data_IF_115958227679
#
_entry.id   IF_115958227679
#
_cell.length_a   1.000
_cell.length_b   1.000
_cell.length_c   1.000
_cell.angle_alpha   90.00
_cell.angle_beta   90.00
_cell.angle_gamma   90.00
#
_symmetry.space_group_name_H-M   'P 1'
#
loop_
_entity.id
_entity.type
_entity.pdbx_description
1 polymer ?
#
# COMPACT_ATOMS: atom_id res chain seq x y z
N UNK A 1 -30.48 -40.13 -24.43
CA UNK A 1 -28.48 -39.80 -24.82
C UNK A 1 -28.77 -37.90 -24.71
N UNK A 2 -29.90 -37.35 -23.78
CA UNK A 2 -30.26 -36.02 -23.99
C UNK A 2 -30.12 -35.24 -22.60
N UNK A 3 -30.52 -36.31 -21.63
CA UNK A 3 -29.93 -35.06 -20.08
C UNK A 3 -28.89 -34.91 -20.13
N UNK A 4 -27.56 -35.43 -20.63
CA UNK A 4 -26.33 -34.73 -20.22
C UNK A 4 -26.38 -32.86 -21.16
N UNK A 5 -26.68 -33.07 -22.24
CA UNK A 5 -26.66 -31.78 -22.64
C UNK A 5 -27.59 -30.68 -21.84
N UNK A 6 -28.43 -31.16 -21.83
CA UNK A 6 -29.80 -29.83 -20.32
C UNK A 6 -28.85 -29.33 -19.79
N UNK A 7 -28.98 -30.64 -18.52
CA UNK A 7 -27.26 -30.18 -17.62
C UNK A 7 -26.47 -29.04 -18.34
N UNK A 8 -25.59 -29.65 -18.88
CA UNK A 8 -24.27 -29.02 -19.15
C UNK A 8 -24.83 -27.33 -19.26
N UNK A 9 -25.99 -27.14 -20.47
CA UNK A 9 -26.54 -25.62 -20.68
C UNK A 9 -26.98 -25.25 -19.31
N UNK A 10 -27.57 -26.01 -18.31
CA UNK A 10 -28.38 -24.90 -17.39
C UNK A 10 -27.41 -24.83 -16.30
N UNK A 11 -25.88 -25.29 -16.42
CA UNK A 11 -24.91 -25.16 -15.43
C UNK A 11 -23.85 -23.78 -16.56
N UNK A 12 -23.90 -23.85 -17.61
CA UNK A 12 -23.52 -22.60 -18.34
C UNK A 12 -24.32 -21.36 -17.92
N UNK A 13 -25.34 -21.54 -18.19
CA UNK A 13 -26.19 -20.34 -17.38
C UNK A 13 -26.42 -19.53 -16.48
N UNK A 14 -25.90 -20.36 -15.48
CA UNK A 14 -26.28 -20.39 -13.96
C UNK A 14 -24.60 -19.32 -13.87
N UNK A 15 -23.80 -20.21 -14.41
CA UNK A 15 -22.13 -19.29 -14.35
C UNK A 15 -22.31 -17.83 -15.29
N UNK A 16 -23.01 -17.88 -16.34
CA UNK A 16 -23.04 -16.46 -16.55
C UNK A 16 -23.87 -15.85 -15.55
N UNK A 17 -25.18 -16.45 -15.17
CA UNK A 17 -26.01 -15.10 -13.82
C UNK A 17 -24.91 -14.91 -12.88
N UNK A 18 -24.29 -15.36 -12.91
CA UNK A 18 -23.19 -15.43 -11.61
C UNK A 18 -21.88 -14.36 -12.14
N UNK A 19 -21.70 -14.46 -13.18
CA UNK A 19 -20.51 -13.54 -13.82
C UNK A 19 -20.99 -12.35 -13.80
N UNK A 20 -22.44 -12.02 -14.47
CA UNK A 20 -23.38 -10.93 -14.76
C UNK A 20 -23.29 -10.16 -13.32
N UNK A 21 -24.25 -11.01 -12.39
CA UNK A 21 -24.04 -10.21 -11.30
C UNK A 21 -22.93 -9.61 -10.16
N UNK A 22 -21.62 -10.67 -10.85
CA UNK A 22 -20.31 -10.10 -10.18
C UNK A 22 -20.15 -8.92 -10.61
N UNK A 23 -20.26 -8.58 -12.09
CA UNK A 23 -19.81 -7.75 -13.02
C UNK A 23 -20.55 -6.13 -12.73
N UNK A 24 -21.61 -6.42 -12.46
CA UNK A 24 -22.86 -5.37 -12.63
C UNK A 24 -22.71 -4.68 -11.14
N UNK A 25 -22.32 -5.61 -10.01
CA UNK A 25 -21.92 -5.28 -9.03
C UNK A 25 -20.76 -4.59 -8.78
N UNK A 26 -19.85 -5.16 -9.13
CA UNK A 26 -18.64 -4.50 -9.60
C UNK A 26 -18.59 -2.89 -10.11
N UNK A 27 -19.51 -2.64 -10.98
CA UNK A 27 -19.45 -1.29 -12.03
C UNK A 27 -20.36 -0.86 -10.93
N UNK A 28 -21.56 -1.32 -10.36
CA UNK A 28 -22.24 0.16 -9.76
C UNK A 28 -21.43 0.18 -8.42
N UNK A 29 -20.31 -0.66 -7.76
CA UNK A 29 -19.51 -0.33 -6.09
C UNK A 29 -18.45 1.23 -7.17
N UNK A 30 -17.82 0.38 -8.23
CA UNK A 30 -16.77 1.82 -8.97
C UNK A 30 -17.28 2.54 -8.89
N UNK A 31 -18.85 2.94 -9.58
CA UNK A 31 -19.06 4.39 -10.04
C UNK A 31 -19.70 4.90 -8.80
N UNK A 32 -20.10 4.31 -7.72
CA UNK A 32 -20.24 5.03 -6.45
C UNK A 32 -19.76 5.73 -5.76
N UNK A 33 -18.34 4.78 -5.85
CA UNK A 33 -16.72 5.37 -5.22
C UNK A 33 -16.43 6.40 -6.05
N UNK A 34 -16.41 6.42 -7.43
CA UNK A 34 -15.95 7.18 -8.01
C UNK A 34 -16.67 8.98 -7.87
N UNK A 35 -18.28 8.50 -8.07
CA UNK A 35 -19.12 9.78 -7.34
C UNK A 35 -18.62 10.37 -6.39
N UNK A 36 -18.73 9.06 -4.98
CA UNK A 36 -18.05 9.83 -3.68
C UNK A 36 -16.65 10.62 -3.69
N UNK A 37 -15.93 10.29 -4.48
CA UNK A 37 -14.29 11.10 -4.59
C UNK A 37 -14.77 12.19 -5.41
N UNK A 38 -15.43 12.67 -6.35
CA UNK A 38 -16.16 13.46 -6.91
C UNK A 38 -16.77 14.50 -6.21
N UNK A 39 -17.59 14.33 -5.24
CA UNK A 39 -18.46 14.86 -4.47
C UNK A 39 -18.00 15.50 -3.49
N UNK A 40 -17.08 14.51 -2.60
CA UNK A 40 -16.58 14.55 -1.17
C UNK A 40 -15.06 15.12 -1.31
N UNK A 41 -14.40 15.01 -2.91
CA UNK A 41 -13.26 15.21 -2.72
C UNK A 41 -12.61 14.01 -2.42
N UNK A 42 -10.76 13.50 -2.64
CA UNK A 42 -10.11 12.60 -1.71
C UNK A 42 -10.17 12.45 -1.03
N UNK A 43 -10.30 11.82 -0.07
CA UNK A 43 -10.62 11.44 1.19
C UNK A 43 -8.34 11.75 1.87
N UNK A 44 -8.40 12.87 2.47
CA UNK A 44 -6.54 13.35 2.89
C UNK A 44 -6.66 11.67 3.52
N UNK A 45 -5.74 11.18 2.98
CA UNK A 45 -4.89 9.82 3.48
C UNK A 45 -4.43 10.57 4.69
N UNK A 46 -5.41 9.68 5.89
CA UNK A 46 -4.88 10.16 7.48
C UNK A 46 -2.78 9.41 7.34
N UNK A 47 -2.81 10.74 7.65
CA UNK A 47 -1.20 10.93 8.48
C UNK A 47 -0.73 9.50 8.90
N UNK A 48 0.44 8.92 7.51
CA UNK A 48 0.43 7.68 7.93
C UNK A 48 1.80 7.75 9.19
N UNK A 49 1.27 7.55 10.83
CA UNK A 49 2.11 7.47 11.38
C UNK A 49 3.03 6.33 11.72
N UNK A 50 4.08 6.78 11.10
CA UNK A 50 5.40 5.48 11.55
C UNK A 50 5.26 4.81 13.24
N UNK A 51 4.92 3.64 13.09
CA UNK A 51 5.15 3.13 14.36
C UNK A 51 5.91 2.10 14.54
N UNK A 52 6.63 1.70 13.24
CA UNK A 52 8.41 0.90 13.25
C UNK A 52 8.89 1.10 12.23
N UNK A 53 10.22 0.90 12.63
CA UNK A 53 11.73 1.57 11.17
C UNK A 53 11.22 0.06 10.28
N UNK A 54 10.58 0.46 9.13
CA UNK A 54 10.98 -0.86 7.94
C UNK A 54 11.91 -0.93 7.58
N UNK A 55 12.00 -1.99 6.26
CA UNK A 55 13.45 -2.44 5.83
C UNK A 55 13.64 -1.82 4.92
N UNK A 56 12.37 -1.12 4.59
CA UNK A 56 12.83 0.15 3.14
C UNK A 56 13.36 1.03 3.85
N UNK A 57 12.89 1.65 4.81
CA UNK A 57 13.58 2.90 5.95
C UNK A 57 14.74 2.32 6.50
N UNK A 58 15.15 1.00 6.72
CA UNK A 58 16.50 0.94 7.28
C UNK A 58 17.30 0.69 6.00
N UNK A 59 16.95 0.45 4.90
CA UNK A 59 18.12 0.31 4.00
C UNK A 59 18.62 1.57 3.50
N UNK A 60 17.17 2.84 3.39
CA UNK A 60 17.24 4.29 2.98
C UNK A 60 18.49 4.65 4.05
N UNK A 61 18.02 4.71 5.39
CA UNK A 61 18.88 5.07 6.52
C UNK A 61 20.58 4.69 6.26
N UNK A 62 20.86 3.40 6.15
CA UNK A 62 21.95 2.83 5.31
C UNK A 62 22.25 4.00 4.74
N UNK A 63 21.79 4.02 3.26
CA UNK A 63 22.22 4.75 2.26
C UNK A 63 22.46 6.44 2.19
N UNK A 64 22.09 6.75 3.71
CA UNK A 64 22.20 8.05 4.07
C UNK A 64 23.37 8.10 4.83
N UNK A 65 24.26 6.99 5.82
CA UNK A 65 25.28 6.92 6.17
C UNK A 65 24.95 6.57 7.77
N UNK A 66 23.82 6.24 8.03
CA UNK A 66 23.67 5.68 9.62
C UNK A 66 23.77 3.88 9.59
N UNK A 67 24.38 3.97 10.81
CA UNK A 67 25.31 2.60 11.22
C UNK A 67 24.18 1.63 11.54
N UNK A 68 24.02 0.38 11.24
CA UNK A 68 22.68 -0.43 12.15
C UNK A 68 22.52 -0.28 13.69
N UNK A 69 23.76 0.20 14.34
CA UNK A 69 23.80 0.61 15.66
C UNK A 69 22.83 1.67 16.08
N UNK A 70 22.98 2.73 14.80
CA UNK A 70 22.18 4.26 15.02
C UNK A 70 20.83 3.91 14.87
N UNK A 71 20.58 3.23 13.92
CA UNK A 71 19.35 2.71 13.57
C UNK A 71 18.53 2.08 14.64
N UNK A 72 19.09 1.19 14.73
CA UNK A 72 18.72 0.25 16.19
C UNK A 72 17.63 0.82 17.56
N UNK A 73 18.35 1.86 17.71
CA UNK A 73 18.19 3.48 18.85
C UNK A 73 17.38 4.01 18.74
N UNK A 74 17.26 4.35 17.13
CA UNK A 74 16.34 5.72 16.55
C UNK A 74 14.52 5.40 16.53
N UNK A 75 13.62 6.08 17.13
CA UNK A 75 12.70 6.23 16.60
C UNK A 75 11.61 6.56 15.25
N UNK A 76 10.89 5.78 15.40
CA UNK A 76 10.47 5.51 13.87
C UNK A 76 9.97 6.54 13.03
N UNK A 77 9.27 7.80 14.39
CA UNK A 77 8.73 9.31 13.61
C UNK A 77 10.45 10.16 13.26
N UNK A 78 11.36 9.77 14.33
CA UNK A 78 13.04 10.44 13.69
C UNK A 78 13.18 9.66 12.47
N UNK A 79 13.54 8.21 12.17
CA UNK A 79 13.81 8.31 10.91
C UNK A 79 12.93 8.23 10.16
N UNK A 80 11.85 8.43 10.04
CA UNK A 80 11.00 9.11 8.82
C UNK A 80 10.92 10.24 8.51
N UNK A 81 11.58 11.36 9.33
CA UNK A 81 11.65 12.77 9.35
C UNK A 81 13.27 12.53 8.65
N UNK A 82 14.66 11.92 8.84
CA UNK A 82 15.71 11.81 8.44
C UNK A 82 15.33 11.69 6.62
N UNK A 83 14.42 10.54 6.59
CA UNK A 83 14.43 9.80 5.06
C UNK A 83 13.51 11.20 4.67
N UNK A 84 12.54 11.52 4.77
CA UNK A 84 11.92 12.64 4.26
C UNK A 84 12.59 13.95 3.94
N UNK A 85 13.23 14.45 5.00
CA UNK A 85 14.25 15.52 4.93
C UNK A 85 16.16 15.27 4.10
N UNK A 86 16.30 14.02 3.90
CA UNK A 86 17.59 13.58 2.93
C UNK A 86 18.52 14.10 4.32
N UNK A 87 18.75 13.99 5.17
CA UNK A 87 19.84 14.66 5.99
C UNK A 87 20.98 13.14 6.22
N UNK A 88 21.78 13.85 5.91
CA UNK A 88 23.07 12.66 5.67
C UNK A 88 23.86 12.75 7.01
N UNK A 89 24.50 11.50 7.32
CA UNK A 89 24.96 11.78 8.45
C UNK A 89 26.23 12.28 8.30
N UNK A 90 26.57 13.70 8.81
CA UNK A 90 27.87 14.16 8.80
C UNK A 90 29.09 13.17 9.20
N UNK A 91 30.07 12.74 8.53
CA UNK A 91 30.97 11.94 8.56
C UNK A 91 32.08 12.74 10.03
N UNK A 92 31.82 12.86 11.12
CA UNK A 92 32.94 13.45 11.98
C UNK A 92 34.33 12.51 12.05
N UNK A 93 34.94 12.32 11.01
CA UNK A 93 35.88 11.90 10.78
C UNK A 93 37.65 12.99 11.45
N UNK A 94 37.50 13.11 12.64
CA UNK A 94 38.90 13.89 13.26
C UNK A 94 39.21 15.00 12.78
N UNK A 95 38.39 15.98 14.15
CA UNK A 95 39.62 17.00 14.50
C UNK A 95 39.98 16.15 16.01
N UNK A 96 41.57 15.53 15.85
CA UNK A 96 41.93 15.43 16.87
C UNK A 96 43.04 16.71 17.35
N UNK A 97 42.91 16.75 18.45
CA UNK A 97 44.01 18.14 18.72
C UNK A 97 45.05 17.17 19.34
#
# INVERSE_FOLDING_TARGET
MSLNWVSKIARISRNWVTRYKYYSNLWIYNSRKSIEVLLYGKKKQTASIPFMITVKMKNTLLCLGYSNKDIGHMTPLLASNIIKHRVLKENNSSFQV
#
